data_IF_490493074883
#
_entry.id   IF_490493074883
#
_cell.length_a   1.000
_cell.length_b   1.000
_cell.length_c   1.000
_cell.angle_alpha   90.00
_cell.angle_beta   90.00
_cell.angle_gamma   90.00
#
_symmetry.space_group_name_H-M   'P 1'
#
loop_
_entity.id
_entity.type
_entity.pdbx_description
1 polymer ?
#
# COMPACT_ATOMS: atom_id res chain seq x y z
N UNK A 1 17.06 5.06 -25.11
CA UNK A 1 17.53 3.65 -25.10
C UNK A 1 17.09 3.67 -23.27
N UNK A 2 16.72 3.12 -22.94
CA UNK A 2 15.94 2.73 -21.47
C UNK A 2 16.56 1.46 -20.86
N UNK A 3 17.50 1.87 -19.24
CA UNK A 3 17.94 1.17 -18.86
C UNK A 3 17.46 0.79 -18.18
N UNK A 4 17.42 -0.97 -18.33
CA UNK A 4 16.52 -1.75 -17.20
C UNK A 4 17.40 -1.51 -15.87
N UNK A 5 16.65 -1.04 -14.81
CA UNK A 5 17.23 -1.62 -13.60
C UNK A 5 17.37 -2.86 -13.10
N UNK A 6 18.15 -3.59 -12.90
CA UNK A 6 19.09 -5.00 -12.71
C UNK A 6 19.07 -4.86 -10.89
N UNK A 7 17.90 -4.85 -9.95
CA UNK A 7 17.92 -4.73 -9.10
C UNK A 7 17.38 -5.95 -8.78
N UNK A 8 18.09 -6.74 -7.06
CA UNK A 8 17.55 -7.92 -6.98
C UNK A 8 16.41 -7.90 -6.16
N UNK A 9 15.10 -7.03 -6.29
CA UNK A 9 13.43 -6.79 -6.14
C UNK A 9 12.52 -7.56 -7.18
N UNK A 10 13.43 -8.19 -8.04
CA UNK A 10 12.49 -8.94 -8.93
C UNK A 10 12.25 -10.48 -8.40
N UNK A 11 13.20 -11.06 -7.85
CA UNK A 11 12.88 -12.58 -7.65
C UNK A 11 11.81 -12.05 -7.07
N UNK A 12 11.57 -10.85 -5.92
CA UNK A 12 10.42 -11.08 -5.11
C UNK A 12 9.02 -10.88 -5.48
N UNK A 13 9.02 -10.85 -6.72
CA UNK A 13 7.70 -10.53 -7.72
C UNK A 13 7.05 -12.09 -8.21
N UNK A 14 8.35 -12.86 -8.53
CA UNK A 14 8.07 -14.51 -8.86
C UNK A 14 7.53 -15.05 -7.16
N UNK A 15 8.63 -15.31 -6.30
CA UNK A 15 8.02 -15.90 -5.14
C UNK A 15 6.58 -15.63 -4.64
N UNK A 16 5.68 -14.66 -4.78
CA UNK A 16 4.29 -14.14 -4.43
C UNK A 16 3.31 -14.80 -5.10
N UNK A 17 4.20 -15.60 -6.32
CA UNK A 17 3.02 -16.05 -6.98
C UNK A 17 2.36 -18.10 -7.15
N UNK A 18 3.15 -18.53 -5.98
CA UNK A 18 3.82 -20.06 -6.30
C UNK A 18 3.33 -20.77 -5.16
N UNK A 19 2.31 -19.78 -3.61
CA UNK A 19 2.26 -19.85 -2.23
C UNK A 19 0.93 -19.81 -1.73
N UNK A 20 0.28 -20.09 -2.72
CA UNK A 20 -1.25 -20.32 -2.00
C UNK A 20 -1.90 -20.79 -3.32
N UNK A 21 -1.96 -22.34 -2.92
CA UNK A 21 -3.08 -23.26 -3.50
C UNK A 21 -3.69 -23.84 -2.00
N UNK A 22 -4.61 -24.26 -1.55
CA UNK A 22 -5.65 -24.66 -0.82
C UNK A 22 -4.96 -25.19 1.02
N UNK A 23 -5.32 -24.40 1.66
CA UNK A 23 -5.83 -24.44 3.05
C UNK A 23 -7.19 -23.78 3.50
N UNK A 24 -7.95 -24.34 3.61
CA UNK A 24 -9.35 -23.75 4.02
C UNK A 24 -8.94 -23.91 5.69
N UNK A 25 -9.24 -22.16 6.03
CA UNK A 25 -9.35 -22.20 7.50
C UNK A 25 -10.63 -21.33 7.49
N UNK A 26 -11.28 -21.49 8.56
CA UNK A 26 -13.06 -20.97 9.25
C UNK A 26 -12.58 -19.84 10.30
N UNK A 27 -11.98 -18.43 9.29
CA UNK A 27 -11.69 -17.58 10.02
C UNK A 27 -12.96 -17.44 10.01
N UNK A 28 -13.54 -16.89 11.19
CA UNK A 28 -14.99 -15.73 11.08
C UNK A 28 -13.76 -14.46 10.61
N UNK A 29 -14.02 -14.12 9.27
CA UNK A 29 -13.42 -13.34 9.34
C UNK A 29 -14.59 -12.30 9.44
N UNK A 30 -13.85 -11.38 10.52
CA UNK A 30 -14.93 -10.35 10.89
C UNK A 30 -14.85 -9.28 9.11
N UNK A 31 -16.37 -8.98 9.26
CA UNK A 31 -16.50 -8.35 7.37
C UNK A 31 -16.05 -6.91 7.88
N UNK A 32 -15.65 -6.65 9.34
CA UNK A 32 -15.00 -5.29 9.59
C UNK A 32 -13.40 -5.16 9.12
N UNK A 33 -13.06 -3.90 8.01
CA UNK A 33 -11.95 -3.83 8.03
C UNK A 33 -10.84 -3.39 9.05
N UNK A 34 -9.86 -4.53 8.75
CA UNK A 34 -8.56 -3.78 9.76
C UNK A 34 -7.58 -2.80 9.25
N UNK A 35 -8.18 -1.58 9.98
CA UNK A 35 -7.20 -0.27 9.54
C UNK A 35 -5.75 -0.72 10.01
N UNK A 36 -4.75 -0.14 9.01
CA UNK A 36 -3.18 0.33 9.94
C UNK A 36 -2.68 1.37 9.50
N UNK A 37 -2.13 1.89 10.39
CA UNK A 37 -1.60 3.43 10.45
C UNK A 37 -0.01 3.16 10.56
N UNK A 38 1.18 4.28 10.44
CA UNK A 38 2.11 3.78 10.66
C UNK A 38 2.52 4.05 12.01
N UNK A 39 3.27 3.11 12.46
CA UNK A 39 3.76 3.33 14.43
C UNK A 39 4.20 4.46 14.48
N UNK A 40 4.62 5.78 13.56
CA UNK A 40 5.21 6.69 14.01
C UNK A 40 3.96 7.67 13.94
N UNK A 41 2.72 7.60 13.72
CA UNK A 41 2.02 8.46 14.15
C UNK A 41 1.33 8.43 15.37
N UNK A 42 1.59 9.65 16.00
CA UNK A 42 1.06 10.00 16.82
C UNK A 42 -0.44 10.29 17.36
N UNK A 43 -0.85 9.82 18.14
CA UNK A 43 -2.51 10.34 18.22
C UNK A 43 -3.45 11.37 17.98
N UNK A 44 -2.53 12.58 18.71
CA UNK A 44 -3.05 13.58 18.48
C UNK A 44 -3.26 14.43 16.67
N UNK A 45 -2.66 13.55 16.27
CA UNK A 45 -1.96 13.84 15.27
C UNK A 45 -3.44 13.32 13.47
N UNK A 46 -3.29 13.93 12.61
CA UNK A 46 -4.13 13.69 11.40
C UNK A 46 -3.13 12.77 10.74
N UNK A 47 -3.53 10.95 10.87
CA UNK A 47 -2.55 10.28 10.24
C UNK A 47 -3.36 9.43 9.58
N UNK A 48 -3.17 9.51 8.22
CA UNK A 48 -3.31 7.89 6.84
C UNK A 48 -3.42 6.75 7.41
N UNK A 49 -4.91 6.05 7.54
CA UNK A 49 -5.03 5.08 8.10
C UNK A 49 -5.28 4.28 6.09
N UNK A 50 -4.89 2.87 6.46
CA UNK A 50 -5.38 2.17 4.97
C UNK A 50 -5.99 0.22 5.58
N UNK A 51 -6.45 0.04 4.31
CA UNK A 51 -7.48 -1.45 4.73
C UNK A 51 -7.24 -1.98 3.22
N UNK A 52 -7.01 -2.99 2.49
CA UNK A 52 -7.38 -3.96 1.88
C UNK A 52 -8.87 -4.05 1.82
N UNK A 53 -9.46 -3.83 0.53
CA UNK A 53 -11.26 -3.78 0.91
C UNK A 53 -11.50 -3.97 -0.75
N UNK A 54 -12.03 -5.34 -0.85
CA UNK A 54 -12.31 -6.18 -2.30
C UNK A 54 -10.80 -6.18 -3.36
N UNK A 55 -11.04 -5.10 -4.82
CA UNK A 55 -9.93 -4.97 -5.66
C UNK A 55 -9.44 -3.62 -5.42
N UNK A 56 -9.40 -3.01 -4.54
CA UNK A 56 -8.59 -1.96 -3.99
C UNK A 56 -8.03 -1.69 -2.13
N UNK A 57 -7.63 -0.46 -1.77
CA UNK A 57 -7.12 -0.06 -1.09
C UNK A 57 -8.23 1.10 -0.62
N UNK A 58 -8.96 1.01 0.76
CA UNK A 58 -8.94 2.09 0.96
C UNK A 58 -8.11 3.26 2.21
N UNK A 59 -8.37 4.49 1.69
CA UNK A 59 -7.55 5.12 2.89
C UNK A 59 -8.61 6.27 3.51
N UNK A 60 -8.31 6.71 4.69
CA UNK A 60 -8.72 7.99 5.48
C UNK A 60 -8.19 8.45 6.41
N UNK A 61 -8.61 9.61 7.03
CA UNK A 61 -7.69 10.23 7.98
C UNK A 61 -7.98 9.44 9.74
N UNK A 62 -7.70 9.51 10.26
CA UNK A 62 -7.97 8.98 11.38
C UNK A 62 -8.49 9.49 12.40
N UNK A 63 -8.74 10.73 12.08
CA UNK A 63 -9.77 11.39 13.12
C UNK A 63 -10.75 11.90 12.32
N UNK A 64 -11.40 11.74 11.15
CA UNK A 64 -12.24 11.78 10.39
C UNK A 64 -12.39 10.68 9.32
N UNK A 65 -12.91 9.54 10.39
CA UNK A 65 -12.78 8.03 9.54
C UNK A 65 -13.52 7.66 8.62
N UNK A 66 -14.81 9.24 8.10
CA UNK A 66 -16.22 9.05 7.08
C UNK A 66 -15.27 9.33 5.86
N UNK A 67 -14.16 10.37 5.97
CA UNK A 67 -13.63 10.98 4.48
C UNK A 67 -12.69 9.58 4.33
N UNK A 68 -13.55 9.13 3.53
CA UNK A 68 -12.56 7.72 2.70
C UNK A 68 -12.69 8.11 1.19
N UNK A 69 -11.33 7.62 0.98
CA UNK A 69 -10.58 7.47 -0.58
C UNK A 69 -10.59 5.74 -1.05
N UNK A 70 -11.33 5.37 -1.86
CA UNK A 70 -11.06 4.06 -2.21
C UNK A 70 -10.15 4.06 -3.62
N UNK A 71 -8.99 3.32 -3.98
CA UNK A 71 -8.13 3.02 -4.93
C UNK A 71 -8.27 1.78 -5.29
N UNK A 72 -8.76 1.94 -6.77
CA UNK A 72 -8.48 0.19 -7.31
C UNK A 72 -7.03 0.22 -7.33
N UNK A 73 -6.87 -1.35 -6.79
CA UNK A 73 -5.34 -2.13 -7.09
C UNK A 73 -4.29 -1.93 -8.02
N UNK A 74 -5.00 -1.14 -9.40
CA UNK A 74 -3.86 -1.31 -10.87
C UNK A 74 -3.37 0.05 -9.97
N UNK A 75 -4.20 1.08 -9.52
CA UNK A 75 -3.78 2.50 -9.38
C UNK A 75 -2.73 2.17 -8.24
N UNK A 76 -3.36 1.95 -7.24
CA UNK A 76 -2.79 1.44 -6.41
C UNK A 76 -1.30 1.07 -6.37
N UNK A 77 -0.83 0.27 -7.23
CA UNK A 77 0.03 -0.05 -8.04
C UNK A 77 1.26 0.17 -8.72
N UNK A 78 0.48 1.06 -8.96
CA UNK A 78 0.84 2.32 -10.41
C UNK A 78 1.31 3.59 -9.32
N UNK A 79 0.75 4.26 -8.23
CA UNK A 79 1.28 4.86 -7.57
C UNK A 79 2.99 4.12 -6.66
N UNK A 80 2.60 3.08 -5.95
CA UNK A 80 3.69 2.74 -5.66
C UNK A 80 5.20 2.55 -6.29
N UNK A 81 5.14 2.30 -7.47
CA UNK A 81 5.68 2.38 -8.73
C UNK A 81 6.36 3.49 -9.11
N UNK A 82 5.41 4.82 -8.95
CA UNK A 82 6.36 5.63 -9.30
C UNK A 82 6.65 6.77 -8.11
N UNK A 83 6.65 6.35 -6.98
CA UNK A 83 6.68 6.62 -5.26
C UNK A 83 8.22 6.15 -5.53
N UNK A 84 8.58 4.29 -5.83
CA UNK A 84 9.95 3.90 -5.61
C UNK A 84 10.32 4.73 -6.48
N UNK A 85 9.93 4.65 -7.97
CA UNK A 85 10.95 5.85 -9.19
C UNK A 85 11.48 7.06 -9.23
N UNK A 86 10.88 7.61 -7.28
CA UNK A 86 11.29 9.15 -6.98
C UNK A 86 10.63 10.02 -7.73
N UNK A 87 9.39 9.55 -8.35
CA UNK A 87 8.84 11.11 -9.02
C UNK A 87 7.92 11.33 -8.38
N UNK A 88 7.88 11.59 -6.92
CA UNK A 88 7.49 12.65 -5.86
C UNK A 88 8.88 13.25 -5.29
N UNK A 89 9.94 12.64 -5.61
CA UNK A 89 11.17 13.27 -4.60
C UNK A 89 11.17 14.26 -4.80
N UNK A 90 11.36 15.32 -3.74
CA UNK A 90 11.67 17.21 -3.92
C UNK A 90 13.33 16.74 -4.76
N UNK A 91 13.41 17.84 -5.56
CA UNK A 91 14.28 18.13 -6.32
C UNK A 91 15.41 18.33 -4.86
N UNK A 92 17.04 17.90 -5.25
CA UNK A 92 17.98 18.13 -3.80
C UNK A 92 17.54 19.88 -4.18
N UNK A 93 17.35 20.53 -2.67
CA UNK A 93 17.87 21.29 -2.60
C UNK A 93 19.53 22.02 -2.61
N UNK A 94 19.39 22.48 -3.53
CA UNK A 94 21.27 22.62 -3.55
C UNK A 94 20.92 23.67 -2.45
N UNK A 95 22.14 23.69 -1.30
CA UNK A 95 22.45 24.30 -0.08
C UNK A 95 24.45 24.19 -0.39
#
# INVERSE_FOLDING_TARGET
>A
MFHRPTGPWQAWLLQVSEERETVGSDRTVSDQPTWRRSSRCVTEHHCVEFTLMGDGVALRNSQRPMDMLLIRRSRWSALVAAIRAGAFDAPAADA
#
